data_IF_454856105997
#
_entry.id   IF_454856105997
#
_cell.length_a   1.000
_cell.length_b   1.000
_cell.length_c   1.000
_cell.angle_alpha   90.00
_cell.angle_beta   90.00
_cell.angle_gamma   90.00
#
_symmetry.space_group_name_H-M   'P 1'
#
loop_
_entity.id
_entity.type
_entity.pdbx_description
1 polymer ?
#
# COMPACT_ATOMS: atom_id res chain seq x y z
N UNK A 1 53.11 34.48 -21.09
CA UNK A 1 54.09 33.48 -21.72
C UNK A 1 54.56 32.01 -21.35
N UNK A 2 53.17 30.97 -21.54
CA UNK A 2 53.95 29.65 -21.70
C UNK A 2 55.17 29.06 -20.79
N UNK A 3 54.31 28.03 -20.05
CA UNK A 3 55.02 26.72 -20.65
C UNK A 3 54.52 25.61 -19.41
N UNK A 4 53.75 24.64 -19.87
CA UNK A 4 54.01 23.19 -19.69
C UNK A 4 54.21 22.58 -18.33
N UNK A 5 53.13 21.65 -17.70
CA UNK A 5 53.72 20.03 -17.52
C UNK A 5 52.60 19.26 -17.88
N UNK A 6 52.85 18.23 -19.01
CA UNK A 6 52.16 16.96 -19.13
C UNK A 6 51.75 16.13 -18.02
N UNK A 7 50.08 15.47 -17.51
CA UNK A 7 50.35 14.02 -17.84
C UNK A 7 48.82 13.31 -18.30
N UNK A 8 48.79 12.42 -19.05
CA UNK A 8 47.99 12.01 -19.57
C UNK A 8 47.30 10.70 -18.12
N UNK A 9 45.83 11.02 -17.85
CA UNK A 9 44.75 9.94 -17.37
C UNK A 9 43.93 9.66 -18.37
N UNK A 10 44.28 9.44 -19.02
CA UNK A 10 43.14 8.15 -19.88
C UNK A 10 42.63 7.28 -19.12
N UNK A 11 41.09 7.58 -18.82
CA UNK A 11 40.28 6.50 -18.42
C UNK A 11 39.48 6.83 -19.32
N UNK A 12 39.10 6.39 -20.16
CA UNK A 12 37.33 6.04 -20.89
C UNK A 12 37.05 4.54 -20.66
N UNK A 13 36.77 4.29 -18.92
CA UNK A 13 35.85 3.26 -18.69
C UNK A 13 34.47 3.23 -18.78
N UNK A 14 34.70 3.40 -20.21
CA UNK A 14 33.19 3.07 -20.75
C UNK A 14 32.81 1.59 -20.67
N UNK A 15 32.42 1.16 -19.79
CA UNK A 15 32.26 0.22 -19.20
C UNK A 15 30.56 0.57 -18.91
N UNK A 16 30.22 -0.18 -20.24
CA UNK A 16 28.39 -0.39 -20.88
C UNK A 16 28.12 -1.01 -19.84
N UNK A 17 27.54 -0.38 -19.02
CA UNK A 17 26.84 -1.60 -17.32
C UNK A 17 25.67 -2.70 -18.00
N UNK A 18 25.61 -2.73 -19.70
CA UNK A 18 24.63 -4.05 -20.04
C UNK A 18 23.82 -3.15 -20.30
N UNK A 19 22.22 -3.66 -20.34
CA UNK A 19 21.01 -3.06 -19.92
C UNK A 19 20.51 -3.49 -18.07
N UNK A 20 20.56 -2.31 -17.64
CA UNK A 20 19.88 -2.31 -15.95
C UNK A 20 18.73 -3.71 -15.83
N UNK A 21 19.00 -4.73 -14.80
CA UNK A 21 18.06 -5.70 -14.68
C UNK A 21 16.74 -4.46 -14.54
N UNK A 22 15.74 -5.34 -15.38
CA UNK A 22 14.28 -4.89 -14.65
C UNK A 22 13.13 -6.02 -13.60
N UNK A 23 12.70 -5.29 -13.07
CA UNK A 23 11.50 -6.43 -12.31
C UNK A 23 10.52 -6.86 -12.82
N UNK A 24 10.67 -8.10 -12.94
CA UNK A 24 9.33 -8.01 -13.16
C UNK A 24 7.77 -8.29 -12.06
N UNK A 25 7.14 -7.47 -12.40
CA UNK A 25 6.13 -7.05 -11.78
C UNK A 25 5.17 -7.77 -12.25
N UNK A 26 4.78 -8.70 -13.37
CA UNK A 26 3.12 -9.66 -13.71
C UNK A 26 2.72 -10.28 -12.69
N UNK A 27 3.40 -10.75 -11.83
CA UNK A 27 2.80 -11.57 -10.73
C UNK A 27 1.78 -10.52 -9.62
N UNK A 28 1.85 -9.18 -9.59
CA UNK A 28 1.08 -8.02 -9.37
C UNK A 28 0.25 -7.47 -10.20
N UNK A 29 0.71 -6.54 -11.30
CA UNK A 29 -0.52 -6.57 -12.60
C UNK A 29 0.50 -6.77 -13.68
N UNK A 30 -0.07 -6.64 -14.95
CA UNK A 30 1.01 -6.98 -15.86
C UNK A 30 1.20 -5.25 -16.89
N UNK A 31 0.53 -4.77 -16.29
CA UNK A 31 0.95 -2.74 -16.71
C UNK A 31 0.12 -1.94 -16.39
N UNK A 32 0.71 -0.37 -16.62
CA UNK A 32 -0.34 0.60 -15.62
C UNK A 32 -1.54 0.91 -16.08
N UNK A 33 -2.24 0.04 -17.31
CA UNK A 33 -3.49 -0.06 -17.91
C UNK A 33 -3.99 -1.52 -17.34
N UNK A 34 -3.49 -1.79 -16.77
CA UNK A 34 -4.11 -3.55 -16.04
C UNK A 34 -5.33 -2.95 -15.85
N UNK A 35 -6.36 -3.94 -16.43
CA UNK A 35 -7.86 -3.96 -15.91
C UNK A 35 -8.08 -4.07 -14.54
N UNK A 36 -7.01 -5.47 -14.14
CA UNK A 36 -7.10 -5.45 -12.80
C UNK A 36 -7.15 -4.97 -11.61
N UNK A 37 -6.46 -3.47 -12.35
CA UNK A 37 -5.84 -2.49 -10.83
C UNK A 37 -7.24 -1.46 -11.20
N UNK A 38 -8.12 -0.98 -12.19
CA UNK A 38 -9.25 -0.82 -12.45
C UNK A 38 -10.09 -1.49 -11.42
N UNK A 39 -10.35 -2.89 -11.82
CA UNK A 39 -10.92 -3.80 -10.66
C UNK A 39 -11.02 -3.55 -9.15
N UNK A 40 -9.47 -3.74 -8.55
CA UNK A 40 -9.30 -3.38 -7.87
C UNK A 40 -9.52 -2.38 -6.83
N UNK A 41 -9.34 -1.21 -7.89
CA UNK A 41 -9.39 0.43 -7.51
C UNK A 41 -11.42 0.41 -7.05
N UNK A 42 -11.95 -0.57 -7.97
CA UNK A 42 -13.18 -0.18 -7.36
C UNK A 42 -13.94 -1.08 -6.29
N UNK A 43 -13.00 -2.27 -6.44
CA UNK A 43 -13.57 -2.91 -5.06
C UNK A 43 -13.28 -2.20 -3.86
N UNK A 44 -11.96 -2.01 -3.81
CA UNK A 44 -11.45 -1.20 -2.28
C UNK A 44 -12.60 0.03 -2.05
N UNK A 45 -12.58 0.05 -3.46
CA UNK A 45 -13.91 2.14 -3.03
C UNK A 45 -15.08 1.52 -2.43
N UNK A 46 -15.65 0.33 -3.35
CA UNK A 46 -17.05 -0.04 -2.61
C UNK A 46 -17.03 -0.23 -1.22
N UNK A 47 -16.08 -1.36 -0.88
CA UNK A 47 -15.62 -2.01 0.27
C UNK A 47 -15.29 -1.04 1.67
N UNK A 48 -14.44 -0.21 1.18
CA UNK A 48 -14.51 0.86 2.28
C UNK A 48 -15.31 1.61 2.49
N UNK A 49 -16.24 2.13 1.41
CA UNK A 49 -18.06 2.57 1.85
C UNK A 49 -18.53 1.46 2.76
N UNK A 50 -18.90 0.82 2.10
CA UNK A 50 -19.60 -0.33 2.94
C UNK A 50 -18.83 -0.37 4.52
N UNK A 51 -17.98 -0.80 4.60
CA UNK A 51 -17.06 -1.00 5.77
C UNK A 51 -17.76 0.57 6.86
N UNK A 52 -17.34 1.37 6.45
CA UNK A 52 -17.76 2.78 6.95
C UNK A 52 -19.35 2.74 7.20
N UNK A 53 -20.02 2.44 6.48
CA UNK A 53 -21.59 2.63 6.88
C UNK A 53 -21.63 1.62 7.78
N UNK A 54 -21.51 0.34 7.96
CA UNK A 54 -21.52 -0.42 8.78
C UNK A 54 -21.13 -0.72 10.36
N UNK A 55 -19.60 -0.41 10.07
CA UNK A 55 -18.70 -0.07 11.74
C UNK A 55 -18.59 1.23 12.27
N UNK A 56 -18.43 2.53 11.24
CA UNK A 56 -18.82 3.85 12.04
C UNK A 56 -19.68 4.21 13.10
N UNK A 57 -19.01 4.35 14.38
CA UNK A 57 -19.23 4.74 15.30
C UNK A 57 -19.98 3.96 16.31
N UNK A 58 -19.83 2.51 16.26
CA UNK A 58 -20.76 1.08 16.30
C UNK A 58 -19.60 0.04 16.63
N UNK A 59 -17.78 0.34 17.01
CA UNK A 59 -16.44 -0.48 16.88
C UNK A 59 -17.09 -1.27 18.19
N UNK A 60 -17.44 -0.03 19.17
CA UNK A 60 -17.73 0.04 20.79
C UNK A 60 -18.70 -0.76 21.09
N UNK A 61 -19.61 -1.47 20.23
CA UNK A 61 -20.92 -1.99 20.39
C UNK A 61 -20.53 -3.81 19.90
N UNK A 62 -19.29 -3.82 19.10
CA UNK A 62 -19.28 -5.30 18.35
C UNK A 62 -19.03 -6.28 19.86
N UNK A 63 -18.98 -7.54 19.80
CA UNK A 63 -18.35 -8.84 19.92
C UNK A 63 -17.12 -9.25 19.65
N UNK A 64 -16.67 -10.49 20.07
CA UNK A 64 -15.94 -11.20 19.52
C UNK A 64 -15.67 -11.67 17.93
N UNK A 65 -16.88 -12.44 17.58
CA UNK A 65 -16.96 -12.68 16.44
C UNK A 65 -17.37 -11.59 15.39
N UNK A 66 -18.33 -10.54 15.63
CA UNK A 66 -18.65 -9.25 14.56
C UNK A 66 -17.53 -8.45 14.41
N UNK A 67 -16.34 -8.50 15.23
CA UNK A 67 -14.88 -7.79 15.77
C UNK A 67 -14.02 -8.62 14.64
N UNK A 68 -13.99 -10.11 15.00
CA UNK A 68 -13.35 -10.51 13.64
C UNK A 68 -13.80 -10.65 12.12
N UNK A 69 -15.17 -10.49 12.10
CA UNK A 69 -15.31 -10.24 10.93
C UNK A 69 -15.29 -8.86 9.94
N UNK A 70 -14.89 -7.87 10.86
CA UNK A 70 -15.05 -6.54 10.82
C UNK A 70 -13.08 -6.44 10.47
N UNK A 71 -12.71 -6.96 11.31
CA UNK A 71 -11.28 -6.89 11.16
C UNK A 71 -10.93 -7.99 10.22
N UNK A 72 -11.32 -8.83 9.48
CA UNK A 72 -11.26 -9.75 8.09
C UNK A 72 -11.07 -9.14 7.23
N UNK A 73 -12.32 -8.13 7.28
CA UNK A 73 -12.96 -7.27 6.25
C UNK A 73 -11.85 -6.11 5.84
N UNK A 74 -11.31 -5.71 7.01
CA UNK A 74 -10.20 -4.75 6.94
C UNK A 74 -9.16 -5.06 6.10
N UNK A 75 -8.41 -6.37 6.46
CA UNK A 75 -7.62 -7.25 5.99
C UNK A 75 -7.71 -6.95 4.52
N UNK A 76 -8.55 -7.47 3.48
CA UNK A 76 -8.89 -7.84 2.42
C UNK A 76 -8.90 -6.77 1.66
N UNK A 77 -9.37 -5.15 2.29
CA UNK A 77 -9.18 -4.24 1.74
C UNK A 77 -7.69 -3.84 1.54
N UNK A 78 -7.34 -3.71 2.66
CA UNK A 78 -5.18 -3.55 3.18
C UNK A 78 -4.96 -4.21 2.14
N UNK A 79 -5.06 -5.73 2.26
CA UNK A 79 -4.06 -6.32 1.09
C UNK A 79 -4.55 -5.93 -0.48
N UNK A 80 -5.22 -5.61 -0.37
CA UNK A 80 -5.39 -4.81 -2.15
C UNK A 80 -4.73 -3.47 -2.28
N UNK A 81 -5.17 -2.70 -1.57
CA UNK A 81 -4.35 -1.39 -1.28
C UNK A 81 -2.81 -1.28 -1.30
N UNK A 82 -2.45 -2.28 -0.79
CA UNK A 82 -0.64 -2.42 -0.60
C UNK A 82 -0.51 -3.12 -1.75
N UNK A 83 -1.16 -3.97 -2.39
CA UNK A 83 -0.84 -4.64 -3.43
C UNK A 83 -0.49 -3.52 -4.67
N UNK A 84 -1.48 -2.75 -4.93
CA UNK A 84 -1.70 -1.66 -5.97
C UNK A 84 -0.31 -0.35 -5.48
N UNK A 85 -0.55 -0.35 -4.16
CA UNK A 85 0.41 0.75 -4.10
C UNK A 85 2.04 0.03 -3.48
N UNK A 86 2.16 -0.94 -3.64
CA UNK A 86 3.70 -1.58 -4.29
C UNK A 86 3.60 -2.03 -5.54
N UNK A 87 2.67 -2.09 -6.18
CA UNK A 87 3.18 -2.22 -7.80
C UNK A 87 3.47 -0.92 -8.49
N UNK A 88 3.14 0.32 -7.56
CA UNK A 88 3.26 2.03 -8.13
C UNK A 88 4.45 1.99 -7.81
N UNK A 89 4.85 1.88 -6.34
CA UNK A 89 6.04 2.32 -5.98
C UNK A 89 7.18 1.82 -6.56
N UNK A 90 6.73 0.37 -7.08
CA UNK A 90 8.42 -0.60 -7.47
C UNK A 90 8.93 -0.09 -8.69
N UNK A 91 7.23 0.51 -9.84
CA UNK A 91 7.36 1.18 -11.06
C UNK A 91 8.30 2.52 -10.77
N UNK A 92 7.96 3.17 -10.48
CA UNK A 92 8.13 4.92 -9.76
C UNK A 92 9.91 4.23 -9.64
N UNK A 93 10.49 3.46 -8.51
CA UNK A 93 11.90 3.14 -8.05
C UNK A 93 12.78 2.90 -9.21
N UNK A 94 11.93 1.59 -10.27
CA UNK A 94 12.30 1.12 -11.58
C UNK A 94 13.36 2.52 -12.56
N UNK A 95 12.46 3.49 -12.18
CA UNK A 95 12.93 5.04 -13.05
C UNK A 95 12.04 5.83 -12.76
N UNK A 96 12.80 6.84 -12.05
CA UNK A 96 12.48 7.86 -11.16
C UNK A 96 12.82 8.95 -11.99
N UNK A 97 13.05 8.69 -13.53
CA UNK A 97 13.09 10.09 -14.24
C UNK A 97 11.46 9.56 -15.40
N UNK A 98 11.00 8.08 -15.05
CA UNK A 98 10.02 8.18 -16.16
C UNK A 98 8.89 8.91 -15.51
N UNK A 99 8.52 9.80 -16.61
CA UNK A 99 7.13 10.38 -16.39
C UNK A 99 5.76 10.12 -16.06
N UNK A 100 6.00 8.89 -16.61
CA UNK A 100 4.24 8.04 -17.00
C UNK A 100 4.20 7.43 -15.61
N UNK A 101 5.39 7.10 -14.88
CA UNK A 101 5.61 5.94 -13.48
C UNK A 101 5.35 7.06 -12.66
N UNK A 102 6.22 8.19 -12.71
CA UNK A 102 5.80 9.47 -11.70
C UNK A 102 3.81 9.79 -11.78
N UNK A 103 3.60 9.73 -12.61
CA UNK A 103 2.07 10.33 -12.69
C UNK A 103 1.17 9.15 -12.30
N UNK A 104 1.21 8.11 -12.68
CA UNK A 104 0.66 6.76 -12.30
C UNK A 104 1.01 6.98 -10.57
N UNK A 105 1.96 6.67 -10.00
CA UNK A 105 2.41 6.45 -8.49
C UNK A 105 1.18 7.45 -7.29
N UNK A 106 1.97 8.68 -8.16
CA UNK A 106 1.04 10.25 -7.85
C UNK A 106 -0.53 9.64 -7.67
N UNK A 107 -0.96 9.40 -9.06
CA UNK A 107 -2.58 8.96 -9.13
C UNK A 107 -2.97 7.69 -7.89
N UNK A 108 -1.93 6.95 -7.93
CA UNK A 108 -2.50 5.34 -7.34
C UNK A 108 -2.39 6.51 -5.58
N UNK A 109 -1.02 6.61 -5.22
CA UNK A 109 -0.97 7.54 -3.72
C UNK A 109 -2.66 8.49 -3.60
N UNK A 110 -3.10 9.04 -3.96
CA UNK A 110 -4.29 10.03 -4.20
C UNK A 110 -5.58 9.05 -4.19
N UNK A 111 -5.56 8.30 -4.61
CA UNK A 111 -7.00 7.16 -4.59
C UNK A 111 -7.01 6.94 -3.42
N UNK A 112 -5.71 6.12 -2.82
CA UNK A 112 -5.52 5.27 -1.65
C UNK A 112 -5.52 5.60 -0.52
N UNK A 113 -5.00 7.28 -0.58
CA UNK A 113 -4.94 8.04 0.51
C UNK A 113 -6.46 8.19 0.61
N UNK A 114 -7.08 8.85 -0.31
CA UNK A 114 -8.50 9.13 0.13
C UNK A 114 -9.37 8.07 0.78
N UNK A 115 -9.40 6.48 0.07
CA UNK A 115 -9.92 5.57 0.32
C UNK A 115 -9.39 5.28 2.10
N UNK A 116 -7.90 4.95 2.33
CA UNK A 116 -7.78 4.96 3.84
C UNK A 116 -8.32 5.78 4.60
N UNK A 117 -8.42 7.55 4.63
CA UNK A 117 -9.38 8.42 5.16
C UNK A 117 -10.92 8.07 6.15
N UNK A 118 -11.33 7.09 4.83
CA UNK A 118 -12.60 6.20 4.89
C UNK A 118 -12.64 5.15 6.27
N UNK A 119 -11.30 4.75 6.61
CA UNK A 119 -10.92 3.44 7.23
C UNK A 119 -10.27 3.65 8.38
N UNK A 120 -9.69 5.32 8.92
CA UNK A 120 -9.41 5.65 9.99
C UNK A 120 -9.69 5.44 11.29
N UNK A 121 -11.23 5.69 11.11
CA UNK A 121 -12.19 5.59 12.27
C UNK A 121 -11.82 4.14 13.04
N UNK A 122 -11.40 3.13 12.22
CA UNK A 122 -11.60 2.09 12.83
C UNK A 122 -10.74 1.42 13.88
N UNK A 123 -9.07 2.23 13.75
CA UNK A 123 -8.20 1.90 14.36
C UNK A 123 -8.65 2.90 15.78
N UNK A 124 -9.09 4.31 15.47
CA UNK A 124 -9.37 5.21 16.50
C UNK A 124 -10.25 4.90 17.15
N UNK A 125 -11.56 4.26 17.04
CA UNK A 125 -12.36 3.75 17.60
C UNK A 125 -11.99 2.74 18.59
N UNK A 126 -11.20 1.69 17.63
CA UNK A 126 -10.37 0.69 18.73
C UNK A 126 -9.97 0.94 19.50
N UNK A 127 -8.83 1.97 19.47
CA UNK A 127 -8.03 2.57 20.84
C UNK A 127 -8.67 3.66 21.66
N UNK A 128 -10.26 3.27 21.57
CA UNK A 128 -11.19 4.42 22.60
C UNK A 128 -11.69 3.19 23.27
N UNK A 129 -11.37 2.02 23.49
CA UNK A 129 -12.09 0.81 23.92
C UNK A 129 -11.52 0.50 25.54
N UNK A 130 -12.21 0.68 26.32
CA UNK A 130 -11.55 0.18 27.73
C UNK A 130 -11.01 -1.42 28.09
N UNK A 131 -9.92 -1.05 27.94
CA UNK A 131 -8.60 -2.21 28.20
C UNK A 131 -9.20 -3.32 28.97
N UNK A 132 -10.29 -3.71 29.81
CA UNK A 132 -11.03 -4.48 30.02
C UNK A 132 -12.08 -5.18 28.91
N UNK A 133 -12.76 -4.25 28.44
CA UNK A 133 -13.61 -4.57 27.06
C UNK A 133 -12.81 -5.67 25.99
N UNK A 134 -11.59 -4.32 26.07
CA UNK A 134 -11.16 -5.17 24.92
C UNK A 134 -10.31 -6.69 25.11
N UNK A 135 -10.02 -7.27 26.67
CA UNK A 135 -9.37 -7.79 26.94
C UNK A 135 -10.49 -8.83 26.78
N UNK A 136 -11.65 -8.66 27.79
CA UNK A 136 -12.79 -9.60 26.98
C UNK A 136 -12.64 -10.08 25.37
N UNK A 137 -13.05 -9.03 24.76
CA UNK A 137 -13.25 -9.60 23.09
C UNK A 137 -11.93 -11.13 23.08
N UNK A 138 -10.74 -10.41 23.57
CA UNK A 138 -9.60 -11.20 23.05
C UNK A 138 -9.94 -12.74 23.61
N UNK A 139 -10.71 -13.32 24.67
CA UNK A 139 -11.32 -14.10 25.11
C UNK A 139 -11.45 -15.28 23.40
N UNK A 140 -11.87 -14.63 22.38
CA UNK A 140 -12.66 -15.31 21.11
C UNK A 140 -11.04 -15.71 20.67
N UNK A 141 -11.43 -16.75 20.42
CA UNK A 141 -10.36 -17.74 19.67
C UNK A 141 -9.90 -16.96 18.66
N UNK A 142 -11.04 -16.81 17.63
CA UNK A 142 -10.39 -15.82 16.20
C UNK A 142 -9.73 -14.64 16.51
N UNK A 143 -9.84 -13.84 17.29
CA UNK A 143 -8.91 -12.73 17.51
C UNK A 143 -7.74 -13.18 18.25
N UNK A 144 -7.06 -14.27 18.74
CA UNK A 144 -6.26 -14.80 19.24
C UNK A 144 -4.82 -14.28 18.33
N UNK A 145 -5.28 -14.50 17.04
CA UNK A 145 -4.11 -14.75 16.02
C UNK A 145 -3.77 -13.09 15.72
N UNK A 146 -4.35 -12.08 16.32
CA UNK A 146 -4.05 -10.32 16.43
C UNK A 146 -3.85 -9.56 17.15
N UNK A 147 -3.36 -10.80 18.51
CA UNK A 147 -3.17 -10.13 19.90
C UNK A 147 -1.31 -10.12 19.73
N UNK A 148 -0.91 -8.81 19.46
CA UNK A 148 0.54 -8.61 19.63
C UNK A 148 1.11 -8.53 21.09
#
# INVERSE_FOLDING_TARGET
MTTKTNNKLNTPNNQSFGNLPIWDLSDLYDSIESKKITSDLEFIETKAKEFAANYEGKINLLNGPTLLVATEQLEIIDERMDKILSFAHLLYAENVDDVKNKVFFQQMQEKLTKISSLLIFFTLELNSIEEKKINELFIFEGLKKFKT
#
